data_IF_794310738881
#
_entry.id   IF_794310738881
#
_cell.length_a   1.000
_cell.length_b   1.000
_cell.length_c   1.000
_cell.angle_alpha   90.00
_cell.angle_beta   90.00
_cell.angle_gamma   90.00
#
_symmetry.space_group_name_H-M   'P 1'
#
loop_
_entity.id
_entity.type
_entity.pdbx_description
1 polymer ?
#
# COMPACT_ATOMS: atom_id res chain seq x y z
N UNK A 1 -15.46 -12.88 14.96
CA UNK A 1 -14.77 -11.56 14.08
C UNK A 1 -13.42 -12.58 13.75
N UNK A 2 -13.01 -12.31 12.31
CA UNK A 2 -12.18 -13.10 11.81
C UNK A 2 -10.69 -12.17 12.02
N UNK A 3 -9.51 -12.48 11.97
CA UNK A 3 -8.31 -11.86 11.97
C UNK A 3 -8.18 -11.05 11.10
N UNK A 4 -8.42 -11.75 9.75
CA UNK A 4 -8.36 -10.53 8.48
C UNK A 4 -8.58 -9.33 7.96
N UNK A 5 -9.91 -9.12 8.92
CA UNK A 5 -10.72 -8.32 8.85
C UNK A 5 -9.51 -6.80 9.87
N UNK A 6 -9.08 -7.27 10.74
CA UNK A 6 -8.47 -6.42 11.83
C UNK A 6 -6.64 -6.44 11.03
N UNK A 7 -6.44 -6.78 9.89
CA UNK A 7 -5.25 -6.87 8.98
C UNK A 7 -5.23 -5.95 8.25
N UNK A 8 -6.47 -5.92 7.62
CA UNK A 8 -6.99 -4.77 6.56
C UNK A 8 -7.16 -3.43 7.61
N UNK A 9 -7.90 -3.10 8.21
CA UNK A 9 -7.96 -2.23 9.15
C UNK A 9 -6.63 -1.71 9.37
N UNK A 10 -5.66 -2.51 9.85
CA UNK A 10 -4.38 -2.05 10.39
C UNK A 10 -3.42 -1.81 9.19
N UNK A 11 -3.18 -2.84 7.92
CA UNK A 11 -3.21 -2.18 7.02
C UNK A 11 -3.59 -0.18 6.30
N UNK A 12 -4.74 0.12 6.68
CA UNK A 12 -5.35 1.27 5.95
C UNK A 12 -4.67 1.78 6.59
N UNK A 13 -5.22 2.23 8.01
CA UNK A 13 -4.51 2.72 9.60
C UNK A 13 -3.21 3.06 9.26
N UNK A 14 -2.12 2.60 8.99
CA UNK A 14 -0.94 2.39 8.85
C UNK A 14 -0.32 3.53 7.89
N UNK A 15 -1.27 3.52 6.63
CA UNK A 15 -0.55 4.24 4.86
C UNK A 15 -1.55 5.55 5.27
N UNK A 16 -2.43 5.41 6.02
CA UNK A 16 -2.77 6.85 6.04
C UNK A 16 -2.01 7.75 7.23
N UNK A 17 -1.41 7.11 8.01
CA UNK A 17 -0.09 7.81 9.05
C UNK A 17 0.88 8.19 8.17
N UNK A 18 1.12 6.85 7.51
CA UNK A 18 2.31 7.00 6.99
C UNK A 18 2.78 8.21 5.69
N UNK A 19 1.24 7.91 4.81
CA UNK A 19 1.25 8.65 3.33
C UNK A 19 0.27 9.94 3.37
N UNK A 20 -0.48 9.89 4.42
CA UNK A 20 -1.60 10.66 4.58
C UNK A 20 -2.51 10.75 3.57
N UNK A 21 -2.77 9.70 2.77
CA UNK A 21 -3.73 9.01 1.76
C UNK A 21 -4.45 7.40 2.21
N UNK A 22 -5.57 7.42 1.94
CA UNK A 22 -6.44 6.04 2.14
C UNK A 22 -5.99 4.78 1.03
N UNK A 23 -5.80 3.63 1.54
CA UNK A 23 -5.40 2.27 1.06
C UNK A 23 -6.00 1.54 0.61
N UNK A 24 -6.42 0.88 -0.71
CA UNK A 24 -7.48 0.14 -0.56
C UNK A 24 -6.52 -1.14 -0.88
N UNK A 25 -7.01 -1.95 0.40
CA UNK A 25 -6.31 -3.43 0.64
C UNK A 25 -6.99 -4.48 -0.41
N UNK A 26 -6.22 -4.59 -1.45
CA UNK A 26 -6.56 -5.77 -2.66
C UNK A 26 -5.66 -7.04 -2.44
N UNK A 27 -5.22 -6.77 -1.63
CA UNK A 27 -4.63 -8.91 -1.25
C UNK A 27 -4.52 -8.50 0.32
N UNK A 28 -4.63 -9.62 1.16
CA UNK A 28 -3.91 -10.68 2.38
C UNK A 28 -3.75 -11.69 2.13
N UNK A 29 -2.77 -12.33 2.65
CA UNK A 29 -2.34 -13.59 2.81
C UNK A 29 -1.70 -13.44 3.95
N UNK A 30 -1.87 -15.09 4.80
CA UNK A 30 -1.11 -15.37 6.02
C UNK A 30 -0.10 -16.27 5.47
N UNK A 31 1.49 -15.78 6.07
CA UNK A 31 2.64 -16.37 6.10
C UNK A 31 2.86 -16.93 7.84
N UNK A 32 4.26 -17.46 7.29
CA UNK A 32 5.03 -18.54 8.13
C UNK A 32 5.44 -16.89 9.47
N UNK A 33 5.61 -15.72 8.93
CA UNK A 33 6.03 -15.02 9.93
C UNK A 33 4.76 -13.89 10.26
N UNK A 34 3.81 -14.06 10.00
CA UNK A 34 2.49 -13.40 10.21
C UNK A 34 1.52 -13.46 8.75
N UNK A 35 1.73 -11.88 8.38
CA UNK A 35 0.69 -11.42 7.45
C UNK A 35 1.34 -10.57 6.14
N UNK A 36 1.36 -10.84 4.81
CA UNK A 36 1.23 -9.85 3.65
C UNK A 36 -0.13 -9.35 3.55
N UNK A 37 0.54 -8.71 2.85
CA UNK A 37 -0.89 -7.45 2.27
C UNK A 37 -0.37 -6.44 1.00
N UNK A 38 -0.79 -6.97 0.09
CA UNK A 38 -1.41 -5.99 -1.11
C UNK A 38 -1.92 -4.39 -1.10
N UNK A 39 -1.85 -3.23 -0.99
CA UNK A 39 -2.46 -2.26 -1.46
C UNK A 39 -2.33 -1.12 -2.29
N UNK A 40 -3.66 -1.04 -2.84
CA UNK A 40 -3.62 0.09 -3.77
C UNK A 40 -3.46 1.34 -2.97
N UNK A 41 -2.51 2.37 -3.68
CA UNK A 41 -2.41 3.87 -3.32
C UNK A 41 -2.77 4.84 -4.09
N UNK A 42 -3.36 5.57 -4.30
CA UNK A 42 -3.00 6.99 -5.37
C UNK A 42 -2.42 8.01 -4.50
N UNK A 43 -1.34 8.33 -5.30
CA UNK A 43 -0.97 9.36 -5.00
C UNK A 43 -0.46 10.57 -6.19
N UNK A 44 -0.28 11.96 -5.77
CA UNK A 44 0.14 13.25 -7.09
C UNK A 44 0.89 12.15 -7.78
N UNK A 45 0.83 12.54 -9.03
CA UNK A 45 1.86 11.93 -9.88
C UNK A 45 3.15 12.87 -9.70
N UNK A 46 4.48 12.45 -9.41
CA UNK A 46 5.62 12.94 -9.01
C UNK A 46 6.14 13.53 -10.45
N UNK A 47 5.61 13.02 -11.79
CA UNK A 47 6.00 13.74 -12.65
C UNK A 47 5.47 14.62 -12.72
N UNK A 48 4.49 14.80 -12.65
CA UNK A 48 3.21 16.00 -13.30
C UNK A 48 3.59 17.46 -11.99
N UNK A 49 4.33 16.64 -10.71
CA UNK A 49 4.94 17.77 -10.04
C UNK A 49 6.06 18.63 -10.18
N UNK A 50 6.76 17.30 -10.89
CA UNK A 50 8.29 18.39 -10.83
C UNK A 50 8.06 18.97 -12.06
N UNK A 51 6.84 19.07 -13.15
CA UNK A 51 6.79 19.94 -13.92
C UNK A 51 6.08 21.60 -13.72
N UNK A 52 5.69 21.22 -12.16
CA UNK A 52 4.89 22.59 -11.26
C UNK A 52 3.73 22.93 -12.48
N UNK A 53 3.11 21.69 -12.58
CA UNK A 53 1.64 22.09 -13.30
C UNK A 53 0.41 21.42 -12.33
N UNK A 54 -0.39 22.54 -12.32
CA UNK A 54 -1.82 21.79 -11.42
C UNK A 54 -2.08 21.20 -12.15
N UNK A 55 -1.99 20.10 -11.55
CA UNK A 55 -2.97 18.86 -11.93
C UNK A 55 -3.71 17.77 -10.97
N UNK A 56 -4.70 17.10 -11.10
CA UNK A 56 -5.06 16.19 -10.28
C UNK A 56 -5.14 14.76 -10.63
N UNK A 57 -4.01 14.48 -11.11
CA UNK A 57 -4.05 13.24 -11.79
C UNK A 57 -2.78 12.28 -10.89
N UNK A 58 -3.61 11.44 -10.62
CA UNK A 58 -3.07 10.45 -9.72
C UNK A 58 -2.29 9.49 -10.26
N UNK A 59 -1.18 8.88 -9.33
CA UNK A 59 -0.33 7.90 -10.19
C UNK A 59 -1.32 6.64 -9.43
N UNK A 60 -1.57 5.33 -9.59
CA UNK A 60 -1.86 4.25 -8.82
C UNK A 60 -0.51 3.80 -8.72
N UNK A 61 -0.32 3.36 -7.50
CA UNK A 61 0.86 2.50 -6.79
C UNK A 61 0.28 1.53 -5.90
N UNK A 62 0.97 0.73 -6.06
CA UNK A 62 1.16 -0.94 -5.48
C UNK A 62 2.17 -1.28 -4.28
N UNK A 63 1.73 -1.33 -3.11
CA UNK A 63 2.45 -1.31 -1.83
C UNK A 63 2.04 -3.04 -1.72
N UNK A 64 3.35 -3.62 -1.28
CA UNK A 64 3.52 -4.70 -0.19
C UNK A 64 4.04 -4.26 1.35
N UNK A 65 2.88 -4.48 2.00
CA UNK A 65 3.22 -4.71 3.73
C UNK A 65 3.47 -6.04 4.45
N UNK A 66 4.33 -6.10 5.25
CA UNK A 66 4.57 -7.63 6.11
C UNK A 66 3.72 -6.83 7.56
N UNK A 67 3.34 -7.71 8.62
CA UNK A 67 2.82 -7.62 9.80
C UNK A 67 2.89 -8.69 10.81
N UNK A 68 3.27 -8.68 11.92
CA UNK A 68 3.68 -10.02 12.23
C UNK A 68 2.15 -10.18 12.83
N UNK A 69 1.74 -11.60 13.77
CA UNK A 69 0.49 -12.16 14.64
C UNK A 69 -0.26 -11.00 15.07
N UNK A 70 0.50 -9.91 15.89
CA UNK A 70 0.17 -9.41 16.72
C UNK A 70 -0.34 -7.99 15.80
N UNK A 71 -0.24 -7.65 14.45
CA UNK A 71 -0.78 -7.05 13.46
C UNK A 71 0.69 -5.43 13.90
N UNK A 72 1.67 -5.75 14.13
CA UNK A 72 2.65 -4.60 14.38
C UNK A 72 3.29 -5.04 12.57
N UNK A 73 3.53 -3.93 12.07
CA UNK A 73 4.65 -3.76 10.74
C UNK A 73 5.20 -3.52 11.05
N UNK A 74 6.45 -4.72 10.12
CA UNK A 74 7.46 -5.06 10.08
C UNK A 74 8.28 -4.30 8.97
N UNK A 75 7.83 -4.10 7.45
CA UNK A 75 8.16 -3.21 6.14
C UNK A 75 6.87 -2.93 5.40
N UNK A 76 7.30 -2.17 4.70
CA UNK A 76 6.20 -2.28 3.51
C UNK A 76 7.83 -1.62 2.53
N UNK A 77 7.15 -1.85 0.55
CA UNK A 77 7.73 -1.64 -0.08
C UNK A 77 6.59 -1.33 -1.04
N UNK A 78 6.98 -0.06 -1.79
CA UNK A 78 5.76 0.04 -3.10
C UNK A 78 6.47 -0.70 -4.25
N UNK A 79 6.06 -1.83 -4.72
CA UNK A 79 6.32 -3.22 -5.77
C UNK A 79 6.76 -2.01 -7.15
N UNK A 80 7.17 -2.24 -7.94
CA UNK A 80 7.43 -1.78 -9.18
C UNK A 80 6.74 -2.43 -10.44
N UNK A 81 6.15 -1.84 -10.87
CA UNK A 81 5.47 -2.19 -12.25
C UNK A 81 6.86 -2.98 -13.11
N UNK A 82 6.74 -3.88 -12.94
CA UNK A 82 7.55 -4.73 -13.92
C UNK A 82 7.15 -4.42 -15.69
N UNK A 83 7.47 -3.35 -16.22
CA UNK A 83 7.22 -2.95 -17.70
C UNK A 83 7.37 -4.64 -18.14
N UNK A 84 6.16 -5.16 -18.33
CA UNK A 84 6.98 -6.53 -19.55
C UNK A 84 7.02 -5.90 -21.18
N UNK A 85 8.20 -5.80 -21.48
CA UNK A 85 8.01 -5.27 -22.66
C UNK A 85 7.73 -6.54 -23.78
N UNK A 86 6.54 -5.83 -24.18
CA UNK A 86 6.33 -6.92 -25.55
C UNK A 86 7.33 -6.43 -26.85
#
# INVERSE_FOLDING_TARGET
MMKIDQVSEAIRSFFKKTLGTDAKVIKITKSEDGWVGEAEIYEESSFIKSLGLPSRVQDRNTYEIKLTDTLEVTSYVRKREVATAE
#
